data_IF_905476319322
#
_entry.id   IF_905476319322
#
_cell.length_a   1.000
_cell.length_b   1.000
_cell.length_c   1.000
_cell.angle_alpha   90.00
_cell.angle_beta   90.00
_cell.angle_gamma   90.00
#
_symmetry.space_group_name_H-M   'P 1'
#
loop_
_entity.id
_entity.type
_entity.pdbx_description
1 polymer ?
#
# COMPACT_ATOMS: atom_id res chain seq x y z
N UNK A 1 6.73 13.06 5.29
CA UNK A 1 6.58 13.60 3.52
C UNK A 1 8.30 14.54 3.30
N UNK A 2 8.75 15.64 4.51
CA UNK A 2 9.48 16.21 4.22
C UNK A 2 9.82 16.72 5.48
N UNK A 3 11.04 17.11 6.09
CA UNK A 3 11.39 17.59 7.29
C UNK A 3 12.97 18.52 6.63
N UNK A 4 12.16 19.56 7.08
CA UNK A 4 12.73 21.05 6.38
C UNK A 4 14.75 21.24 7.35
N UNK A 5 15.22 21.92 6.83
CA UNK A 5 16.87 22.32 7.27
C UNK A 5 16.07 22.90 8.85
N UNK A 6 15.49 23.89 9.51
CA UNK A 6 15.38 24.85 10.44
C UNK A 6 14.72 23.49 11.20
N UNK A 7 13.58 22.07 11.33
CA UNK A 7 13.90 21.22 11.38
C UNK A 7 14.95 20.35 11.99
N UNK A 8 15.69 19.89 11.14
CA UNK A 8 16.81 19.09 11.62
C UNK A 8 17.86 19.93 12.85
N UNK A 9 17.85 21.21 12.25
CA UNK A 9 18.66 22.52 13.41
C UNK A 9 17.60 22.24 14.85
N UNK A 10 16.90 22.08 14.95
CA UNK A 10 15.61 22.29 16.34
C UNK A 10 15.69 20.91 16.51
N UNK A 11 15.54 20.20 16.20
CA UNK A 11 15.27 18.95 16.87
C UNK A 11 16.44 17.41 16.28
N UNK A 12 17.23 17.41 17.17
CA UNK A 12 18.55 16.58 16.67
C UNK A 12 17.85 15.01 15.97
N UNK A 13 18.32 14.77 15.21
CA UNK A 13 18.32 13.06 14.62
C UNK A 13 18.14 12.09 15.70
N UNK A 14 18.53 12.29 16.78
CA UNK A 14 18.45 11.21 17.88
C UNK A 14 17.12 11.01 18.78
N UNK A 15 16.48 11.88 18.24
CA UNK A 15 15.62 12.39 19.14
C UNK A 15 14.11 12.28 18.19
N UNK A 16 14.72 12.09 17.08
CA UNK A 16 13.26 12.13 15.86
C UNK A 16 13.48 10.73 14.95
N UNK A 17 12.25 9.83 15.72
CA UNK A 17 12.09 8.38 14.83
C UNK A 17 12.03 8.39 13.38
N UNK A 18 11.66 9.75 12.91
CA UNK A 18 10.49 9.12 11.44
C UNK A 18 12.16 9.34 10.27
N UNK A 19 12.36 8.52 9.91
CA UNK A 19 13.14 9.12 8.38
C UNK A 19 12.11 9.52 7.34
N UNK A 20 11.94 11.06 6.65
CA UNK A 20 11.61 11.00 5.78
C UNK A 20 10.98 10.66 4.38
N UNK A 21 10.52 10.14 3.67
CA UNK A 21 10.23 10.02 2.62
C UNK A 21 10.63 9.82 1.51
N UNK A 22 11.31 11.54 0.96
CA UNK A 22 12.41 12.34 0.96
C UNK A 22 13.76 11.85 0.11
N UNK A 23 13.98 10.90 1.87
CA UNK A 23 15.55 10.09 2.16
C UNK A 23 15.52 9.08 1.38
N UNK A 24 14.46 8.20 1.40
CA UNK A 24 14.39 6.96 0.99
C UNK A 24 13.58 6.66 -0.22
N UNK A 25 13.37 7.48 -1.02
CA UNK A 25 12.38 7.51 -2.04
C UNK A 25 12.84 7.40 -3.38
N UNK A 26 14.58 8.00 -3.13
CA UNK A 26 15.65 7.53 -3.93
C UNK A 26 16.46 5.95 -4.01
N UNK A 27 16.52 5.81 -3.03
CA UNK A 27 16.44 4.19 -2.97
C UNK A 27 15.30 3.57 -3.27
N UNK A 28 14.43 3.39 -3.14
CA UNK A 28 13.44 2.74 -3.95
C UNK A 28 13.18 2.63 -5.21
N UNK A 29 13.59 3.69 -5.85
CA UNK A 29 14.09 3.79 -7.58
C UNK A 29 15.31 3.06 -7.80
N UNK A 30 16.63 3.73 -6.92
CA UNK A 30 17.82 3.10 -7.41
C UNK A 30 17.99 1.59 -6.66
N UNK A 31 17.38 1.06 -5.67
CA UNK A 31 17.55 -0.44 -4.79
C UNK A 31 16.12 -1.33 -5.50
N UNK A 32 15.05 -0.66 -5.57
CA UNK A 32 14.24 -1.87 -5.69
C UNK A 32 13.33 -1.52 -7.31
N UNK A 33 13.54 -0.54 -8.21
CA UNK A 33 13.16 -0.32 -9.50
C UNK A 33 11.38 -0.27 -9.23
N UNK A 34 11.50 0.56 -7.92
CA UNK A 34 9.89 1.31 -7.70
C UNK A 34 9.96 2.82 -7.74
N UNK A 35 9.30 3.13 -9.04
CA UNK A 35 8.78 4.51 -9.74
C UNK A 35 7.56 4.89 -8.68
N UNK A 36 8.07 6.41 -8.44
CA UNK A 36 6.95 7.21 -7.49
C UNK A 36 6.43 8.72 -8.15
N UNK A 37 5.37 9.08 -8.06
CA UNK A 37 4.59 9.88 -8.37
C UNK A 37 3.74 10.49 -7.33
N UNK A 38 4.51 11.29 -7.53
CA UNK A 38 3.96 12.46 -5.86
C UNK A 38 3.49 13.93 -6.74
N UNK A 39 2.42 14.12 -5.66
CA UNK A 39 1.38 15.70 -6.55
C UNK A 39 2.33 16.69 -5.17
N UNK A 40 2.87 17.46 -5.42
CA UNK A 40 3.62 18.42 -4.82
C UNK A 40 3.46 19.98 -5.28
N UNK A 41 3.16 20.99 -3.94
CA UNK A 41 3.08 22.40 -4.27
C UNK A 41 3.50 23.47 -3.21
N UNK A 42 4.04 22.46 -1.70
CA UNK A 42 3.93 23.43 -0.84
C UNK A 42 5.95 23.27 -0.54
N UNK A 43 6.03 22.48 -1.23
CA UNK A 43 8.18 22.11 -0.50
C UNK A 43 8.73 21.73 -2.19
N UNK A 44 9.66 22.45 -1.97
CA UNK A 44 10.81 22.46 -3.32
C UNK A 44 11.82 21.14 -2.90
N UNK A 45 11.85 20.25 -1.96
CA UNK A 45 12.38 19.20 -1.52
C UNK A 45 12.75 18.02 -2.29
N UNK A 46 11.59 17.76 -3.16
CA UNK A 46 11.88 16.53 -3.83
C UNK A 46 12.45 16.89 -5.08
N UNK A 47 12.54 18.36 -5.82
CA UNK A 47 13.02 18.37 -6.88
C UNK A 47 14.59 17.82 -6.87
N UNK A 48 15.32 18.12 -6.28
CA UNK A 48 16.56 17.52 -5.56
C UNK A 48 16.60 15.77 -6.16
N UNK A 49 15.27 15.15 -6.11
CA UNK A 49 15.57 13.73 -6.43
C UNK A 49 14.51 12.93 -7.25
N UNK A 50 14.03 13.96 -8.15
CA UNK A 50 12.95 13.80 -8.93
C UNK A 50 13.49 13.75 -10.49
N UNK A 51 13.21 12.62 -11.27
CA UNK A 51 13.57 12.42 -12.40
C UNK A 51 12.81 13.18 -13.39
N UNK A 52 11.97 13.57 -13.18
CA UNK A 52 10.81 14.66 -14.27
C UNK A 52 10.05 15.58 -13.28
N UNK A 53 10.12 16.68 -13.59
CA UNK A 53 9.03 17.50 -12.69
C UNK A 53 7.44 18.30 -14.14
N UNK A 54 6.71 17.91 -13.48
CA UNK A 54 5.47 18.07 -14.45
C UNK A 54 4.29 19.21 -13.52
N UNK A 55 4.73 20.47 -14.01
CA UNK A 55 3.83 21.70 -13.68
C UNK A 55 2.50 21.47 -14.39
N UNK A 56 1.30 21.26 -13.56
CA UNK A 56 0.10 21.60 -14.22
C UNK A 56 -0.23 23.00 -14.07
N UNK A 57 -0.75 23.79 -15.36
CA UNK A 57 -0.53 24.83 -15.64
C UNK A 57 -2.02 25.39 -16.42
N UNK A 58 -3.39 25.78 -15.97
CA UNK A 58 -4.56 25.68 -16.42
C UNK A 58 -4.86 24.72 -17.38
N UNK A 59 -4.89 23.58 -16.01
CA UNK A 59 -5.30 22.02 -16.71
C UNK A 59 -4.33 21.40 -17.76
N UNK A 60 -3.27 21.95 -18.13
CA UNK A 60 -2.16 21.72 -18.92
C UNK A 60 -0.99 21.27 -18.62
N UNK A 61 -0.76 19.60 -18.79
CA UNK A 61 0.80 19.70 -18.22
C UNK A 61 1.88 20.23 -19.09
N UNK A 62 3.04 20.59 -18.37
CA UNK A 62 4.15 21.56 -19.00
C UNK A 62 5.28 20.49 -18.31
N UNK A 63 6.20 20.08 -18.82
CA UNK A 63 7.72 19.37 -18.86
C UNK A 63 8.66 20.88 -17.98
N UNK A 64 8.96 20.62 -16.47
CA UNK A 64 9.70 21.97 -16.06
C UNK A 64 11.09 20.94 -15.62
N UNK A 65 11.18 20.07 -16.13
CA UNK A 65 12.44 19.39 -15.62
C UNK A 65 13.69 20.08 -15.64
N UNK A 66 14.09 20.95 -16.67
CA UNK A 66 14.95 21.66 -16.91
C UNK A 66 14.87 23.03 -15.85
N UNK A 67 13.91 23.52 -15.82
CA UNK A 67 13.49 24.74 -14.69
C UNK A 67 13.80 24.52 -13.77
N UNK A 68 13.45 23.34 -12.80
CA UNK A 68 13.76 22.82 -12.08
C UNK A 68 15.22 22.46 -11.23
N UNK A 69 16.06 21.92 -12.56
CA UNK A 69 16.95 21.74 -12.12
C UNK A 69 18.16 23.26 -12.16
N UNK A 70 17.38 24.61 -12.75
CA UNK A 70 17.66 25.85 -12.78
C UNK A 70 17.78 26.05 -11.42
N UNK A 71 16.67 25.87 -10.94
CA UNK A 71 16.30 26.20 -9.20
C UNK A 71 16.82 26.00 -8.58
N UNK A 72 17.31 24.27 -8.27
CA UNK A 72 18.16 23.60 -7.51
C UNK A 72 19.31 24.50 -7.54
N UNK A 73 19.99 24.49 -8.41
CA UNK A 73 21.46 25.19 -8.82
C UNK A 73 21.16 26.36 -8.27
N UNK A 74 20.36 27.22 -8.28
CA UNK A 74 20.65 28.34 -7.61
C UNK A 74 20.14 28.87 -5.94
N UNK A 75 19.46 27.93 -5.97
CA UNK A 75 18.68 27.28 -4.27
C UNK A 75 19.40 26.27 -3.90
N UNK A 76 20.64 25.79 -3.27
CA UNK A 76 21.11 24.43 -3.46
C UNK A 76 20.60 24.46 -1.51
N UNK A 77 19.66 23.16 -1.35
CA UNK A 77 19.67 22.48 -0.10
C UNK A 77 20.85 22.23 0.95
N UNK A 78 20.32 22.66 1.97
CA UNK A 78 21.35 22.98 2.89
C UNK A 78 20.93 21.50 3.86
N UNK A 79 20.17 20.97 3.73
CA UNK A 79 19.02 19.56 4.08
C UNK A 79 20.22 18.44 4.44
N UNK A 80 20.30 17.78 5.25
CA UNK A 80 20.95 16.55 5.07
C UNK A 80 20.20 15.10 4.83
N UNK A 81 20.94 14.85 4.25
CA UNK A 81 20.21 13.26 3.74
C UNK A 81 20.02 11.64 5.42
N UNK A 82 18.93 12.05 5.93
CA UNK A 82 18.77 10.81 7.37
C UNK A 82 19.17 9.48 7.45
N UNK A 83 19.39 9.19 6.07
CA UNK A 83 19.58 8.18 5.80
C UNK A 83 20.61 7.00 6.09
N UNK A 84 20.96 6.34 7.13
CA UNK A 84 22.04 5.74 8.14
C UNK A 84 22.15 4.47 7.47
N UNK A 85 21.35 3.69 6.29
CA UNK A 85 21.24 2.52 6.59
C UNK A 85 21.01 2.51 5.12
N UNK A 86 21.21 1.28 4.07
CA UNK A 86 20.49 0.84 2.95
C UNK A 86 19.42 0.46 3.39
N UNK A 87 18.23 0.52 2.06
CA UNK A 87 16.95 -0.05 2.29
C UNK A 87 17.06 -1.40 2.53
N UNK A 88 17.14 -1.78 3.19
CA UNK A 88 16.49 -3.29 3.65
C UNK A 88 15.28 -4.22 3.08
N UNK A 89 15.80 -5.01 2.52
CA UNK A 89 14.75 -6.09 2.07
C UNK A 89 14.09 -6.76 3.06
N UNK A 90 12.54 -7.44 2.95
CA UNK A 90 12.39 -8.38 3.96
C UNK A 90 11.63 -9.69 3.85
N UNK A 91 11.52 -10.56 4.53
CA UNK A 91 10.40 -11.74 3.94
C UNK A 91 9.17 -11.00 4.33
N UNK A 92 7.87 -11.36 3.31
CA UNK A 92 6.78 -11.07 3.74
C UNK A 92 6.44 -12.17 5.28
N UNK A 93 5.48 -11.31 6.01
CA UNK A 93 4.66 -12.01 6.78
C UNK A 93 4.05 -13.33 6.85
N UNK A 94 4.42 -14.30 7.52
CA UNK A 94 3.08 -15.51 7.42
C UNK A 94 1.77 -15.04 8.39
N UNK A 95 0.62 -15.39 7.57
CA UNK A 95 -0.30 -15.59 7.85
C UNK A 95 -1.23 -16.54 8.39
N UNK A 96 -1.83 -16.29 9.74
CA UNK A 96 -2.54 -17.69 10.38
C UNK A 96 -3.81 -17.90 9.43
N UNK A 97 -4.05 -18.94 8.44
CA UNK A 97 -5.55 -18.99 8.04
C UNK A 97 -6.43 -19.69 8.75
N UNK A 98 -5.69 -20.55 9.56
CA UNK A 98 -6.66 -20.65 11.02
C UNK A 98 -7.85 -19.80 11.67
N UNK A 99 -7.03 -18.98 11.61
CA UNK A 99 -7.52 -17.70 12.20
C UNK A 99 -8.69 -17.12 11.60
N UNK A 100 -8.55 -17.00 10.07
CA UNK A 100 -9.96 -16.78 9.46
C UNK A 100 -11.01 -17.62 9.39
N UNK A 101 -10.96 -18.79 9.42
CA UNK A 101 -11.01 -20.06 9.72
C UNK A 101 -12.70 -20.05 10.59
N UNK A 102 -11.98 -19.46 11.95
CA UNK A 102 -12.43 -19.16 13.16
C UNK A 102 -13.00 -18.23 13.48
N UNK A 103 -12.79 -17.43 12.50
CA UNK A 103 -14.19 -15.90 12.45
C UNK A 103 -15.01 -15.96 11.68
N UNK A 104 -14.90 -16.87 10.61
CA UNK A 104 -16.20 -17.70 9.70
C UNK A 104 -17.29 -18.04 10.30
N UNK A 105 -16.33 -19.42 11.47
CA UNK A 105 -17.30 -20.51 11.99
C UNK A 105 -18.05 -19.02 12.89
N UNK A 106 -17.59 -18.06 14.17
CA UNK A 106 -18.16 -17.86 14.92
C UNK A 106 -18.82 -16.76 14.31
N UNK A 107 -18.91 -16.17 12.93
CA UNK A 107 -19.76 -15.37 12.18
C UNK A 107 -20.74 -15.77 11.09
N UNK A 108 -21.30 -16.76 11.20
CA UNK A 108 -22.24 -18.12 11.02
C UNK A 108 -21.70 -17.72 9.11
N UNK A 109 -20.88 -17.99 8.75
CA UNK A 109 -20.10 -17.82 7.49
C UNK A 109 -20.29 -16.61 6.74
N UNK A 110 -20.68 -15.78 6.97
CA UNK A 110 -20.68 -13.94 6.86
C UNK A 110 -19.60 -13.63 5.88
N UNK A 111 -20.15 -13.29 4.65
CA UNK A 111 -18.80 -12.59 4.01
C UNK A 111 -20.13 -11.41 2.60
N UNK A 112 -19.67 -10.39 2.97
CA UNK A 112 -20.58 -9.16 2.69
C UNK A 112 -19.49 -8.28 2.43
N UNK A 113 -19.61 -7.43 1.53
CA UNK A 113 -19.09 -5.68 1.20
C UNK A 113 -20.37 -5.10 1.81
N UNK A 114 -20.02 -3.91 1.95
CA UNK A 114 -20.69 -2.50 2.57
C UNK A 114 -20.33 -1.70 1.90
N UNK A 115 -20.88 -1.52 0.41
CA UNK A 115 -20.61 -0.63 -0.58
C UNK A 115 -19.08 -0.78 -0.99
N UNK A 116 -18.30 0.70 -0.89
CA UNK A 116 -16.96 0.43 -1.09
C UNK A 116 -15.87 0.82 0.13
N UNK A 117 -16.90 1.00 1.31
CA UNK A 117 -15.77 2.10 2.45
C UNK A 117 -15.36 0.39 3.36
N UNK A 118 -16.52 -0.75 3.05
CA UNK A 118 -16.03 -1.44 4.51
C UNK A 118 -16.30 -3.16 3.68
N UNK A 119 -15.75 -4.16 4.29
CA UNK A 119 -15.68 -5.54 4.21
C UNK A 119 -16.35 -6.42 5.52
N UNK A 120 -17.53 -6.99 5.47
CA UNK A 120 -17.81 -7.96 6.80
C UNK A 120 -17.17 -9.22 6.24
N UNK A 121 -16.45 -9.67 6.94
CA UNK A 121 -15.66 -11.07 7.43
C UNK A 121 -16.31 -11.91 9.19
N UNK A 122 -17.47 -12.21 9.02
CA UNK A 122 -18.29 -12.96 10.46
C UNK A 122 -18.45 -12.17 10.39
N UNK A 123 -18.58 -11.60 12.01
CA UNK A 123 -19.01 -10.42 12.53
C UNK A 123 -17.70 -9.38 12.75
N UNK A 124 -16.37 -9.74 11.95
CA UNK A 124 -15.56 -8.69 12.04
C UNK A 124 -16.06 -8.01 10.42
N UNK A 125 -15.90 -6.41 11.18
CA UNK A 125 -15.85 -5.04 9.55
C UNK A 125 -14.81 -4.59 9.77
N UNK A 126 -13.87 -4.87 8.69
CA UNK A 126 -12.83 -4.20 8.46
C UNK A 126 -13.41 -3.05 7.63
N UNK A 127 -13.14 -1.67 7.48
CA UNK A 127 -12.71 -0.61 7.01
C UNK A 127 -11.41 -0.59 5.66
N UNK A 128 -12.38 -0.40 4.96
CA UNK A 128 -11.06 -0.37 3.45
C UNK A 128 -11.62 1.54 2.73
N UNK A 129 -12.60 2.33 3.62
CA UNK A 129 -12.40 3.62 3.53
C UNK A 129 -11.23 4.59 2.21
N UNK A 130 -10.16 3.86 3.06
CA UNK A 130 -8.55 4.37 2.48
C UNK A 130 -7.99 3.43 1.20
N UNK A 131 -9.03 3.03 0.83
CA UNK A 131 -8.28 2.18 -0.75
C UNK A 131 -9.28 2.48 -1.78
N UNK A 132 -9.33 3.71 -1.60
CA UNK A 132 -9.72 4.83 -2.84
C UNK A 132 -9.92 4.07 -4.48
N UNK A 133 -8.58 3.82 -4.84
CA UNK A 133 -8.64 2.48 -6.15
C UNK A 133 -9.71 1.40 -6.49
N UNK A 134 -10.27 1.44 -5.23
CA UNK A 134 -11.48 0.30 -5.60
C UNK A 134 -12.65 0.71 -6.33
N UNK A 135 -13.12 0.05 -7.20
CA UNK A 135 -14.24 0.86 -8.40
C UNK A 135 -15.90 0.07 -7.90
N UNK A 136 -15.60 -1.25 -7.72
CA UNK A 136 -16.59 -1.33 -7.34
C UNK A 136 -17.22 -2.31 -6.17
N UNK A 137 -18.21 -2.68 -4.71
CA UNK A 137 -18.34 -3.49 -4.13
C UNK A 137 -18.08 -5.14 -4.37
N UNK A 138 -18.60 -5.10 -6.36
CA UNK A 138 -18.11 -6.47 -6.50
C UNK A 138 -16.64 -7.00 -6.31
N UNK A 139 -15.47 -6.11 -6.76
CA UNK A 139 -14.65 -6.54 -6.13
C UNK A 139 -14.65 -6.52 -4.55
N UNK A 140 -14.95 -5.93 -3.84
CA UNK A 140 -15.25 -6.15 -2.33
C UNK A 140 -15.62 -7.13 -2.07
N UNK A 141 -16.35 -7.90 -2.68
CA UNK A 141 -17.20 -9.02 -2.59
C UNK A 141 -15.92 -10.43 -2.97
N UNK A 142 -15.27 -10.31 -4.01
CA UNK A 142 -14.40 -11.07 -4.26
C UNK A 142 -13.05 -11.32 -3.30
N UNK A 143 -12.48 -10.12 -2.83
CA UNK A 143 -11.77 -9.82 -1.74
C UNK A 143 -12.20 -10.79 -0.34
N UNK A 144 -13.63 -10.53 0.06
CA UNK A 144 -14.00 -11.47 1.15
C UNK A 144 -14.07 -13.27 0.56
N UNK A 145 -14.23 -13.43 -0.63
CA UNK A 145 -14.23 -14.77 -0.92
C UNK A 145 -12.90 -15.35 -1.11
N UNK A 146 -12.08 -14.61 -1.69
CA UNK A 146 -10.63 -15.26 -1.27
C UNK A 146 -10.09 -15.20 0.02
N UNK A 147 -10.72 -14.36 0.89
CA UNK A 147 -10.12 -14.71 2.34
C UNK A 147 -10.67 -15.85 2.22
N UNK A 148 -12.31 -16.32 2.10
CA UNK A 148 -12.77 -17.51 2.70
C UNK A 148 -11.72 -18.94 1.69
N UNK A 149 -11.36 -18.46 0.71
CA UNK A 149 -10.55 -19.83 0.10
C UNK A 149 -9.27 -19.86 0.92
N UNK A 150 -8.63 -18.98 1.59
CA UNK A 150 -7.48 -18.49 2.31
C UNK A 150 -7.78 -19.37 3.54
N UNK A 151 -9.01 -19.76 4.22
CA UNK A 151 -9.70 -19.71 5.40
C UNK A 151 -9.24 -21.47 5.18
N UNK A 152 -9.43 -22.14 4.27
CA UNK A 152 -9.88 -23.58 4.05
C UNK A 152 -7.97 -24.18 3.87
N UNK A 153 -6.79 -23.31 3.74
CA UNK A 153 -5.36 -23.50 4.01
C UNK A 153 -5.01 -23.66 5.23
N UNK A 154 -4.14 -24.85 5.99
CA UNK A 154 -3.93 -25.12 6.96
C UNK A 154 -3.31 -24.53 7.86
N UNK A 155 -2.92 -24.04 8.67
CA UNK A 155 -2.11 -23.71 9.88
C UNK A 155 -1.53 -22.14 8.79
N UNK A 156 -0.44 -21.80 8.51
CA UNK A 156 0.43 -20.43 8.43
C UNK A 156 0.90 -20.87 6.81
N UNK A 157 0.37 -19.82 6.43
CA UNK A 157 1.03 -19.37 4.79
C UNK A 157 2.03 -18.66 5.08
N UNK A 158 3.43 -18.68 4.51
CA UNK A 158 4.52 -17.52 4.43
C UNK A 158 4.62 -16.82 3.20
N UNK A 159 3.51 -17.06 2.64
CA UNK A 159 3.54 -15.74 1.32
C UNK A 159 2.24 -15.90 0.48
N UNK A 160 0.85 -15.33 1.69
CA UNK A 160 -0.63 -14.70 1.45
C UNK A 160 -0.61 -14.27 0.25
N UNK A 161 0.56 -13.35 -0.27
CA UNK A 161 0.22 -12.46 -1.81
C UNK A 161 0.44 -13.56 -2.51
N UNK A 162 1.48 -14.42 -2.83
CA UNK A 162 1.69 -15.61 -3.64
C UNK A 162 0.46 -16.66 -3.79
N UNK A 163 0.41 -16.64 -2.47
CA UNK A 163 -0.93 -17.68 -2.24
C UNK A 163 -2.64 -16.83 -2.96
N UNK A 164 -2.79 -16.06 -2.63
CA UNK A 164 -3.86 -15.27 -3.12
C UNK A 164 -3.36 -14.99 -4.78
N UNK A 165 -2.48 -15.35 -5.56
CA UNK A 165 -2.59 -14.51 -6.95
C UNK A 165 -2.50 -16.13 -7.42
N UNK A 166 -2.25 -17.23 -7.32
CA UNK A 166 -2.14 -18.62 -7.52
C UNK A 166 -3.94 -18.95 -7.28
N UNK A 167 -4.96 -18.47 -6.43
CA UNK A 167 -5.82 -18.30 -6.38
C UNK A 167 -6.72 -17.59 -7.40
N UNK A 168 -5.91 -16.98 -7.65
CA UNK A 168 -6.86 -15.85 -8.90
C UNK A 168 -6.14 -15.71 -9.95
N UNK A 169 -5.67 -16.84 -10.46
CA UNK A 169 -5.12 -17.84 -11.62
C UNK A 169 -6.00 -18.27 -12.85
N UNK A 170 -6.23 -18.19 -14.11
CA UNK A 170 -7.18 -18.57 -14.86
C UNK A 170 -8.72 -18.70 -14.43
N UNK A 171 -9.60 -19.46 -14.21
CA UNK A 171 -11.15 -19.50 -14.27
C UNK A 171 -11.45 -19.40 -12.25
N UNK A 172 -10.72 -18.13 -11.54
CA UNK A 172 -10.81 -17.63 -10.36
C UNK A 172 -12.64 -17.76 -9.78
N UNK A 173 -13.61 -17.21 -10.22
CA UNK A 173 -14.51 -17.24 -10.25
C UNK A 173 -15.33 -18.78 -9.84
N UNK A 174 -14.45 -20.23 -10.85
CA UNK A 174 -14.92 -21.54 -10.03
C UNK A 174 -15.09 -21.47 -8.89
N UNK A 175 -14.43 -21.34 -8.30
CA UNK A 175 -13.41 -21.63 -6.61
C UNK A 175 -14.71 -20.46 -5.58
N UNK A 176 -14.98 -19.49 -6.08
CA UNK A 176 -16.53 -18.40 -5.17
C UNK A 176 -17.96 -18.98 -6.09
N UNK A 177 -18.79 -18.81 -4.50
CA UNK A 177 -20.24 -18.56 -4.93
C UNK A 177 -20.67 -18.18 -6.63
N UNK A 178 -21.78 -18.81 -6.90
CA UNK A 178 -21.98 -18.32 -8.47
C UNK A 178 -23.33 -17.03 -8.11
N UNK A 179 -22.46 -15.99 -7.94
CA UNK A 179 -23.20 -14.86 -7.44
C UNK A 179 -22.35 -13.82 -8.75
N UNK A 180 -23.85 -13.21 -9.60
CA UNK A 180 -23.24 -11.80 -11.05
C UNK A 180 -22.56 -10.61 -10.25
N UNK A 181 -22.45 -10.75 -8.86
CA UNK A 181 -21.63 -9.54 -8.33
C UNK A 181 -20.41 -9.67 -7.89
N UNK A 182 -19.29 -10.38 -8.78
CA UNK A 182 -18.24 -10.68 -8.69
C UNK A 182 -17.20 -9.98 -9.36
N UNK A 183 -16.21 -9.05 -8.82
CA UNK A 183 -15.09 -8.50 -10.18
C UNK A 183 -13.71 -9.16 -9.26
N UNK A 184 -13.00 -9.56 -10.29
CA UNK A 184 -11.74 -10.17 -10.37
C UNK A 184 -10.58 -9.08 -9.30
N UNK A 185 -10.52 -9.00 -8.08
CA UNK A 185 -9.53 -8.11 -7.03
C UNK A 185 -8.37 -7.78 -7.73
N UNK A 186 -7.45 -6.52 -7.34
CA UNK A 186 -5.57 -7.04 -7.50
C UNK A 186 -5.37 -7.93 -6.37
N UNK A 187 -4.24 -8.41 -6.20
CA UNK A 187 -3.60 -9.00 -4.89
C UNK A 187 -3.48 -7.85 -4.27
N UNK A 188 -2.65 -6.68 -4.30
CA UNK A 188 -2.52 -5.49 -3.39
C UNK A 188 -3.72 -5.31 -2.67
N UNK A 189 -5.14 -4.92 -3.20
CA UNK A 189 -6.26 -4.77 -2.74
C UNK A 189 -6.65 -5.95 -1.79
N UNK A 190 -6.48 -6.94 -1.60
CA UNK A 190 -7.07 -8.23 -1.59
C UNK A 190 -5.81 -8.18 -0.08
N UNK A 191 -4.59 -8.05 -0.43
CA UNK A 191 -3.60 -7.68 1.15
C UNK A 191 -3.90 -6.55 1.57
N UNK A 192 -3.77 -5.27 1.30
CA UNK A 192 -4.28 -4.25 2.10
C UNK A 192 -5.65 -4.04 2.83
N UNK A 193 -6.55 -4.46 2.01
CA UNK A 193 -7.57 -4.80 3.10
C UNK A 193 -7.36 -5.91 4.01
N UNK A 194 -6.62 -6.98 4.07
CA UNK A 194 -6.45 -8.10 5.13
C UNK A 194 -5.48 -7.02 5.87
N UNK A 195 -4.83 -6.52 6.03
CA UNK A 195 -3.83 -5.95 6.95
C UNK A 195 -4.63 -4.75 7.31
N UNK A 196 -6.06 -4.56 7.17
CA UNK A 196 -6.63 -3.34 7.85
C UNK A 196 -7.37 -4.34 9.09
N UNK A 197 -7.70 -5.71 8.43
CA UNK A 197 -8.45 -6.40 9.46
C UNK A 197 -7.92 -6.66 10.86
N UNK A 198 -8.91 -6.19 11.62
CA UNK A 198 -7.85 -5.92 13.22
C UNK A 198 -7.55 -7.66 13.67
N UNK A 199 -8.24 -8.40 13.39
CA UNK A 199 -8.23 -9.64 14.10
C UNK A 199 -7.06 -10.73 13.30
N UNK A 200 -6.81 -10.39 12.09
CA UNK A 200 -6.07 -10.73 11.14
C UNK A 200 -4.62 -11.28 11.69
N UNK A 201 -3.80 -12.16 12.10
CA UNK A 201 -2.96 -12.42 12.36
C UNK A 201 -1.33 -13.21 11.73
N UNK A 202 -0.67 -11.93 11.95
CA UNK A 202 0.75 -12.04 10.57
C UNK A 202 1.70 -12.42 12.20
N UNK A 203 3.05 -13.25 11.25
CA UNK A 203 4.43 -13.32 12.24
C UNK A 203 5.50 -13.08 11.15
N UNK A 204 6.04 -11.93 11.77
CA UNK A 204 7.40 -11.84 11.17
C UNK A 204 8.11 -13.31 10.93
#
# INVERSE_FOLDING_TARGET
MIRDERMQALVSKGEEPITPLVDRIGQLRDDLGISTLVVMGGSGDYLDVADTVIQMHDYQPVDVTEKAREVIAQHPTLRRNECETPLATFTPRALNCATLQKLLLDGKFRVSAKGLDALRFGKEFTDISALEQLQSSSEVNAIGWLWFQLAQLPGWTDNPAKAMTKMLEGDWYQAMPNHGDLAKPRILDAMAALNRMRKAQFKA
#
